data_IF_649236571041
#
_entry.id   IF_649236571041
#
_cell.length_a   1.000
_cell.length_b   1.000
_cell.length_c   1.000
_cell.angle_alpha   90.00
_cell.angle_beta   90.00
_cell.angle_gamma   90.00
#
_symmetry.space_group_name_H-M   'P 1'
#
loop_
_entity.id
_entity.type
_entity.pdbx_description
1 polymer ?
#
# COMPACT_ATOMS: atom_id res chain seq x y z
N UNK A 1 -15.12 -38.87 -9.77
CA UNK A 1 -16.14 -38.70 -8.81
C UNK A 1 -15.31 -37.78 -7.33
N UNK A 2 -15.68 -37.40 -6.40
CA UNK A 2 -15.55 -36.73 -5.18
C UNK A 2 -16.36 -37.29 -4.01
N UNK A 3 -15.96 -37.27 -3.31
CA UNK A 3 -15.98 -37.81 -1.88
C UNK A 3 -15.97 -37.40 -0.70
N UNK A 4 -16.28 -36.33 0.25
CA UNK A 4 -16.04 -35.93 1.49
C UNK A 4 -16.35 -35.96 2.45
N UNK A 5 -15.39 -36.33 4.01
CA UNK A 5 -15.76 -36.54 5.33
C UNK A 5 -15.44 -35.14 5.72
N UNK A 6 -16.49 -34.60 6.80
CA UNK A 6 -16.32 -33.58 8.11
C UNK A 6 -14.81 -33.49 7.94
N UNK A 7 -14.29 -32.30 8.56
CA UNK A 7 -13.11 -32.24 8.69
C UNK A 7 -11.69 -32.00 8.70
N UNK A 8 -10.60 -31.38 8.85
CA UNK A 8 -9.53 -31.85 8.53
C UNK A 8 -8.44 -32.80 8.34
N UNK A 9 -8.90 -33.82 7.30
CA UNK A 9 -8.22 -34.98 7.25
C UNK A 9 -7.62 -35.41 6.36
N UNK A 10 -6.32 -36.46 6.24
CA UNK A 10 -5.82 -37.13 4.94
C UNK A 10 -7.18 -37.42 3.93
N UNK A 11 -6.74 -37.08 2.75
CA UNK A 11 -7.79 -37.54 1.36
C UNK A 11 -6.73 -38.32 0.67
N UNK A 12 -7.52 -39.31 -0.20
CA UNK A 12 -7.13 -40.10 -1.28
C UNK A 12 -7.59 -39.21 -2.60
N UNK A 13 -6.26 -39.11 -3.56
CA UNK A 13 -6.71 -38.16 -4.48
C UNK A 13 -5.93 -39.12 -5.82
N UNK A 14 -6.57 -39.40 -6.90
CA UNK A 14 -6.78 -40.44 -7.72
C UNK A 14 -6.99 -39.78 -9.25
N UNK A 15 -5.51 -39.44 -9.84
CA UNK A 15 -5.48 -38.90 -11.43
C UNK A 15 -5.26 -39.79 -12.04
N UNK A 16 -5.80 -40.01 -12.92
CA UNK A 16 -5.62 -40.82 -15.14
C UNK A 16 -4.53 -40.10 -15.31
N UNK A 17 -3.58 -41.18 -15.25
CA UNK A 17 -2.39 -40.90 -15.80
C UNK A 17 -2.28 -41.04 -17.79
N UNK A 18 -2.74 -42.35 -17.96
CA UNK A 18 -3.37 -42.81 -19.32
C UNK A 18 -4.83 -43.26 -19.40
N UNK A 19 -5.25 -43.49 -20.58
CA UNK A 19 -6.59 -43.99 -20.94
C UNK A 19 -6.30 -44.58 -22.55
N UNK A 20 -6.17 -46.20 -22.18
CA UNK A 20 -6.53 -46.98 -23.91
C UNK A 20 -7.36 -46.06 -24.62
N UNK A 21 -6.88 -46.28 -25.69
CA UNK A 21 -8.24 -46.16 -26.95
C UNK A 21 -8.95 -47.46 -27.46
N UNK A 22 -8.70 -48.30 -26.86
CA UNK A 22 -9.15 -49.74 -27.63
C UNK A 22 -10.19 -49.61 -26.95
N UNK A 23 -11.37 -49.98 -27.49
CA UNK A 23 -13.09 -50.47 -26.38
C UNK A 23 -12.92 -51.81 -26.45
N UNK A 24 -13.18 -52.36 -25.58
CA UNK A 24 -13.86 -53.59 -25.10
C UNK A 24 -15.26 -53.56 -24.66
N UNK A 25 -16.63 -54.11 -25.42
CA UNK A 25 -17.77 -53.77 -25.27
C UNK A 25 -18.17 -53.99 -23.75
N UNK A 26 -17.54 -54.77 -23.76
CA UNK A 26 -17.65 -55.89 -22.09
C UNK A 26 -16.62 -55.71 -21.20
N UNK A 27 -16.08 -54.42 -21.40
CA UNK A 27 -14.70 -54.65 -19.83
C UNK A 27 -14.57 -53.12 -19.81
N UNK A 28 -14.84 -52.50 -20.91
CA UNK A 28 -15.18 -50.77 -20.46
C UNK A 28 -13.39 -50.53 -21.11
N UNK A 29 -12.87 -49.34 -20.85
CA UNK A 29 -11.27 -48.61 -21.12
C UNK A 29 -10.20 -48.92 -20.11
N UNK A 30 -9.24 -49.62 -20.44
CA UNK A 30 -8.09 -49.62 -19.50
C UNK A 30 -7.40 -48.42 -19.29
N UNK A 31 -7.44 -48.20 -17.69
CA UNK A 31 -6.65 -46.43 -17.37
C UNK A 31 -6.00 -47.03 -16.37
N UNK A 32 -4.60 -46.29 -16.20
CA UNK A 32 -3.51 -45.80 -15.21
C UNK A 32 -4.07 -44.90 -14.39
N UNK A 33 -3.92 -45.26 -13.19
CA UNK A 33 -4.45 -44.56 -12.13
C UNK A 33 -3.06 -43.75 -11.39
N UNK A 34 -3.05 -43.38 -11.03
CA UNK A 34 -1.97 -42.31 -9.86
C UNK A 34 -2.56 -42.26 -8.68
N UNK A 35 -1.98 -42.59 -7.20
CA UNK A 35 -2.74 -42.55 -6.10
C UNK A 35 -1.91 -41.66 -5.20
N UNK A 36 -2.13 -40.59 -4.55
CA UNK A 36 -1.36 -39.84 -3.48
C UNK A 36 -2.55 -40.05 -2.50
N UNK A 37 -1.67 -39.80 -1.37
CA UNK A 37 -1.94 -39.40 0.10
C UNK A 37 -2.10 -38.16 0.58
N UNK A 38 -2.63 -37.04 1.08
CA UNK A 38 -2.47 -36.04 1.53
C UNK A 38 -3.72 -35.21 2.14
N UNK A 39 -3.53 -34.09 2.96
CA UNK A 39 -4.73 -33.13 2.49
C UNK A 39 -5.07 -32.79 1.06
N UNK A 40 -6.54 -32.52 0.89
CA UNK A 40 -6.87 -32.16 0.44
C UNK A 40 -7.70 -31.22 -0.22
N UNK A 41 -6.88 -30.04 -0.80
CA UNK A 41 -7.62 -28.80 -0.64
C UNK A 41 -8.87 -28.33 -1.46
N UNK A 42 -9.37 -27.05 -1.31
CA UNK A 42 -10.49 -26.85 -2.21
C UNK A 42 -10.62 -26.34 -3.26
N UNK A 43 -9.10 -27.01 -4.20
CA UNK A 43 -8.92 -26.93 -5.53
C UNK A 43 -8.55 -28.49 -5.94
N UNK A 44 -8.92 -29.17 -5.21
CA UNK A 44 -8.78 -30.91 -5.76
C UNK A 44 -7.37 -31.32 -5.55
N UNK A 45 -6.33 -30.70 -4.77
CA UNK A 45 -5.05 -31.03 -5.02
C UNK A 45 -4.64 -31.11 -3.65
N UNK A 46 -3.30 -31.64 -3.76
CA UNK A 46 -2.46 -32.49 -2.27
C UNK A 46 -1.51 -30.95 -2.76
N UNK A 47 -1.42 -30.62 -1.19
CA UNK A 47 -0.11 -29.57 -1.66
C UNK A 47 0.13 -28.43 -0.35
N UNK A 48 0.46 -27.38 -0.71
CA UNK A 48 1.21 -26.88 0.74
C UNK A 48 -0.44 -26.05 1.24
N UNK A 49 -0.30 -26.13 2.39
CA UNK A 49 -1.87 -25.55 3.05
C UNK A 49 -1.59 -23.74 3.02
N UNK A 50 -1.66 -22.82 1.64
CA UNK A 50 -2.47 -21.62 2.09
C UNK A 50 -3.16 -21.22 2.66
N UNK A 51 -4.22 -21.78 3.10
CA UNK A 51 -4.83 -21.22 4.10
C UNK A 51 -4.73 -21.14 5.32
N UNK A 52 -4.02 -22.13 6.03
CA UNK A 52 -3.55 -21.74 7.05
C UNK A 52 -2.05 -21.01 7.32
N UNK A 53 -1.54 -20.54 6.11
CA UNK A 53 -0.18 -19.67 6.36
C UNK A 53 -0.38 -18.56 6.97
N UNK A 54 0.74 -18.36 8.13
CA UNK A 54 0.12 -17.29 9.02
C UNK A 54 1.15 -16.04 8.34
N UNK A 55 1.25 -14.81 9.20
CA UNK A 55 1.93 -13.82 9.06
C UNK A 55 3.37 -13.90 8.95
N UNK A 56 4.28 -13.93 8.06
CA UNK A 56 5.84 -13.61 8.05
C UNK A 56 5.73 -12.04 8.85
N UNK A 57 6.56 -12.52 10.24
CA UNK A 57 7.05 -11.41 10.91
C UNK A 57 8.27 -10.26 10.14
N UNK A 58 8.83 -10.81 9.40
CA UNK A 58 9.52 -10.15 8.12
C UNK A 58 8.99 -9.29 7.46
N UNK A 59 7.35 -9.29 7.13
CA UNK A 59 6.91 -8.40 6.65
C UNK A 59 6.26 -7.39 7.64
N UNK A 60 6.53 -6.99 8.69
CA UNK A 60 5.85 -6.28 9.92
C UNK A 60 6.65 -5.14 9.50
N UNK A 61 6.16 -3.86 9.55
CA UNK A 61 6.87 -2.52 9.31
C UNK A 61 7.46 -2.21 7.82
N UNK A 62 6.87 -2.84 7.29
CA UNK A 62 7.08 -2.94 5.71
C UNK A 62 6.57 -1.76 5.21
N UNK A 63 4.81 -2.09 4.91
CA UNK A 63 3.50 -1.39 4.78
C UNK A 63 3.03 -0.54 5.59
N UNK A 64 2.78 0.64 5.08
CA UNK A 64 1.76 2.08 5.28
C UNK A 64 1.16 2.30 4.85
N UNK A 65 0.22 3.16 5.29
CA UNK A 65 -0.44 4.14 4.19
C UNK A 65 0.39 5.15 4.31
N UNK A 66 -0.31 5.79 2.72
CA UNK A 66 0.27 7.38 3.01
C UNK A 66 -0.19 8.48 3.14
N UNK A 67 0.34 9.53 3.01
CA UNK A 67 -0.08 10.96 3.98
C UNK A 67 -1.52 11.17 3.39
N UNK A 68 -2.11 11.51 5.12
CA UNK A 68 -3.62 12.45 4.99
C UNK A 68 -3.13 14.29 5.48
N UNK A 69 -3.32 14.96 4.40
CA UNK A 69 -3.02 16.00 4.06
C UNK A 69 -4.06 16.75 5.27
N UNK A 70 -4.89 17.09 4.87
CA UNK A 70 -6.00 17.69 5.44
C UNK A 70 -6.03 18.96 5.21
N UNK A 71 -6.39 19.56 4.01
CA UNK A 71 -6.35 20.65 3.49
C UNK A 71 -5.68 20.15 2.18
N UNK A 72 -6.36 20.68 1.11
CA UNK A 72 -6.04 20.77 -0.37
C UNK A 72 -4.91 21.85 -1.05
N UNK A 73 -5.35 22.84 0.05
CA UNK A 73 -3.97 24.15 0.07
C UNK A 73 -2.95 23.37 -0.08
N UNK A 74 -2.10 22.73 0.35
CA UNK A 74 -0.92 21.67 0.35
C UNK A 74 -0.60 21.04 -1.14
N UNK A 75 -1.41 20.84 -2.23
CA UNK A 75 -1.53 20.52 -3.15
C UNK A 75 -1.31 21.94 -4.17
N UNK A 76 -0.06 21.31 -5.18
CA UNK A 76 -0.06 22.54 -5.83
C UNK A 76 0.51 22.34 -7.29
N UNK A 77 -0.03 22.98 -8.42
CA UNK A 77 0.53 22.46 -9.59
C UNK A 77 2.11 22.86 -9.91
N UNK A 78 2.81 22.46 -10.59
CA UNK A 78 3.86 22.30 -11.19
C UNK A 78 4.62 24.24 -11.50
N UNK A 79 3.90 24.92 -12.09
CA UNK A 79 4.03 26.17 -12.52
C UNK A 79 3.80 26.70 -11.12
N UNK A 80 2.79 26.41 -10.18
CA UNK A 80 2.65 27.51 -8.96
C UNK A 80 4.10 27.24 -7.79
N UNK A 81 4.65 25.48 -7.89
CA UNK A 81 5.62 25.19 -7.09
C UNK A 81 6.65 26.15 -7.61
N UNK A 82 6.95 26.18 -8.77
CA UNK A 82 8.53 27.70 -9.77
C UNK A 82 7.87 29.01 -9.04
N UNK A 83 6.36 29.11 -8.54
CA UNK A 83 6.09 30.93 -8.54
C UNK A 83 6.69 30.98 -6.66
N UNK A 84 6.56 29.35 -6.23
CA UNK A 84 7.00 29.98 -4.70
C UNK A 84 8.76 29.44 -4.57
N UNK A 85 9.08 29.06 -5.54
CA UNK A 85 10.67 29.21 -5.69
C UNK A 85 11.30 28.05 -6.00
N UNK A 86 10.49 26.64 -6.47
CA UNK A 86 11.23 25.66 -6.81
C UNK A 86 12.20 25.87 -7.98
N UNK A 87 13.40 25.09 -7.27
CA UNK A 87 14.10 25.50 -8.21
C UNK A 87 15.37 26.53 -8.24
N UNK A 88 14.40 27.84 -7.42
CA UNK A 88 15.29 28.82 -7.60
C UNK A 88 15.83 29.43 -5.80
N UNK A 89 14.99 28.48 -4.60
CA UNK A 89 15.23 28.73 -3.40
C UNK A 89 16.04 26.94 -3.36
N UNK A 90 17.60 26.74 -2.96
CA UNK A 90 18.02 25.91 -2.43
C UNK A 90 17.58 25.57 -1.24
N UNK A 91 16.97 23.87 -1.46
CA UNK A 91 16.79 22.98 -0.62
C UNK A 91 15.03 23.32 -0.64
N UNK A 92 14.12 23.43 -0.93
CA UNK A 92 12.78 23.86 -1.36
C UNK A 92 12.36 22.28 -1.85
N UNK A 93 13.49 21.83 -3.37
CA UNK A 93 13.07 20.41 -3.56
C UNK A 93 12.85 19.15 -2.31
N UNK A 94 13.57 19.58 -1.31
CA UNK A 94 13.33 18.88 -0.14
C UNK A 94 11.59 18.55 0.63
N UNK A 95 11.19 19.94 0.41
CA UNK A 95 9.82 20.19 0.70
C UNK A 95 8.81 20.21 -0.43
N UNK A 96 8.94 20.55 -1.51
CA UNK A 96 8.22 20.31 -2.60
C UNK A 96 8.11 19.37 -3.22
N UNK A 97 7.21 18.01 -3.41
CA UNK A 97 7.64 16.63 -3.95
C UNK A 97 6.55 16.64 -4.75
N UNK A 98 6.86 15.33 -5.94
CA UNK A 98 5.64 14.92 -6.12
C UNK A 98 4.99 14.01 -6.15
N UNK A 99 3.65 14.25 -6.21
CA UNK A 99 2.21 13.72 -5.49
C UNK A 99 1.35 12.69 -6.45
N UNK A 100 1.06 11.76 -5.78
CA UNK A 100 0.37 10.55 -6.41
C UNK A 100 -0.66 10.02 -5.70
N UNK A 101 -1.80 9.50 -6.20
CA UNK A 101 -2.93 9.48 -5.47
C UNK A 101 -2.97 7.98 -6.06
N UNK A 102 -4.47 7.46 -5.76
CA UNK A 102 -5.16 6.25 -6.68
C UNK A 102 -5.49 6.19 -7.97
N UNK A 103 -6.07 6.97 -8.69
CA UNK A 103 -6.33 7.62 -9.85
C UNK A 103 -4.58 7.42 -10.80
N UNK A 104 -4.04 8.33 -10.19
CA UNK A 104 -2.55 8.94 -10.55
C UNK A 104 -1.70 7.25 -10.94
N UNK A 105 -1.92 6.19 -10.42
CA UNK A 105 -1.85 5.19 -10.47
C UNK A 105 -2.93 3.90 -11.35
N UNK A 106 -3.46 4.21 -11.67
CA UNK A 106 -4.75 3.46 -12.52
C UNK A 106 -5.20 4.35 -13.64
N UNK A 107 -4.48 5.73 -13.94
CA UNK A 107 -4.60 6.55 -15.22
C UNK A 107 -3.60 7.50 -15.56
N UNK A 108 -3.48 7.81 -16.48
CA UNK A 108 -2.94 9.21 -16.68
C UNK A 108 -2.66 10.25 -14.98
N UNK A 109 -1.11 10.07 -14.70
CA UNK A 109 -0.73 11.05 -13.74
C UNK A 109 -1.08 12.26 -13.77
N UNK A 110 -1.52 13.03 -13.03
CA UNK A 110 -2.06 14.81 -13.21
C UNK A 110 -0.90 15.72 -13.02
N UNK A 111 0.59 15.04 -12.46
CA UNK A 111 1.52 15.86 -12.51
C UNK A 111 1.47 16.75 -11.38
N UNK A 112 1.02 16.65 -10.28
CA UNK A 112 1.16 17.57 -9.17
C UNK A 112 1.91 17.57 -8.05
N UNK A 113 2.07 18.54 -7.45
CA UNK A 113 3.03 18.19 -6.08
C UNK A 113 2.51 18.46 -5.12
N UNK A 114 3.27 18.07 -3.82
CA UNK A 114 2.62 18.55 -2.34
C UNK A 114 4.03 19.51 -1.44
N UNK A 115 3.37 20.48 -1.02
CA UNK A 115 4.13 21.03 0.14
C UNK A 115 4.17 20.47 1.60
N UNK A 116 5.57 19.74 1.40
CA UNK A 116 5.16 19.26 2.76
C UNK A 116 6.67 19.37 3.95
N UNK A 117 6.06 19.91 4.45
CA UNK A 117 7.14 21.13 5.98
C UNK A 117 7.54 20.35 7.31
N UNK A 118 7.41 18.68 6.94
CA UNK A 118 7.21 18.27 8.43
C UNK A 118 9.13 18.08 8.66
N UNK A 119 9.07 18.36 10.08
CA UNK A 119 10.45 18.52 10.73
C UNK A 119 10.90 20.10 10.69
N UNK A 120 10.22 20.60 10.20
CA UNK A 120 10.50 22.46 10.61
C UNK A 120 9.40 23.18 11.45
N UNK A 121 9.59 23.89 12.58
CA UNK A 121 8.97 24.68 12.82
C UNK A 121 7.89 25.94 12.10
N UNK A 122 6.81 26.41 13.05
CA UNK A 122 6.27 27.51 11.80
C UNK A 122 7.22 28.64 11.53
N UNK A 123 7.83 29.01 12.85
CA UNK A 123 8.89 30.10 12.67
C UNK A 123 10.36 29.88 11.40
N UNK A 124 10.41 28.37 11.74
CA UNK A 124 11.95 28.29 10.58
C UNK A 124 11.12 28.40 9.08
N UNK A 125 9.90 28.05 8.90
CA UNK A 125 9.34 27.98 7.83
C UNK A 125 9.07 29.04 7.20
N UNK A 126 8.39 30.17 8.23
CA UNK A 126 8.63 31.81 7.81
C UNK A 126 9.74 32.28 7.40
N UNK A 127 10.90 32.22 8.12
CA UNK A 127 12.08 32.81 8.02
C UNK A 127 12.94 32.04 6.64
N UNK A 128 12.33 30.84 6.66
CA UNK A 128 13.58 30.33 5.49
C UNK A 128 12.89 30.07 4.18
N UNK A 129 11.32 30.22 4.31
CA UNK A 129 10.49 29.79 2.79
C UNK A 129 9.37 30.57 3.13
N UNK A 130 9.44 32.55 3.26
CA UNK A 130 8.31 33.11 3.12
C UNK A 130 7.21 32.82 2.38
N UNK A 131 7.55 32.73 0.51
CA UNK A 131 6.72 32.59 -0.23
C UNK A 131 5.54 31.12 0.36
N UNK A 132 6.21 30.12 0.68
CA UNK A 132 5.64 29.17 0.67
C UNK A 132 4.23 28.89 2.28
N UNK A 133 5.32 30.06 3.32
CA UNK A 133 4.52 30.45 4.64
C UNK A 133 3.40 30.90 4.10
N UNK A 134 3.47 32.07 3.23
CA UNK A 134 2.62 32.65 2.87
C UNK A 134 1.10 32.07 2.25
N UNK A 135 1.64 31.05 0.86
CA UNK A 135 1.00 30.37 0.30
C UNK A 135 -0.19 29.21 1.36
N UNK A 136 0.74 28.87 2.19
CA UNK A 136 0.05 27.80 3.60
C UNK A 136 -0.77 28.50 4.41
N UNK A 137 -0.47 29.59 4.53
CA UNK A 137 -1.29 30.64 5.43
C UNK A 137 -2.53 31.17 4.85
N UNK A 138 -2.32 31.34 3.13
CA UNK A 138 -3.90 31.83 3.13
C UNK A 138 -4.60 30.54 2.41
N UNK A 139 -4.21 29.41 1.94
CA UNK A 139 -4.61 28.39 1.69
C UNK A 139 -5.40 27.17 2.29
N UNK A 140 -4.29 27.09 3.47
CA UNK A 140 -4.70 25.95 4.87
C UNK A 140 -4.90 26.19 5.98
N UNK A 141 -4.71 27.36 6.26
CA UNK A 141 -5.03 28.07 7.33
C UNK A 141 -6.51 28.51 8.12
N UNK A 142 -7.09 29.17 6.93
CA UNK A 142 -8.53 29.27 6.67
C UNK A 142 -9.40 27.81 7.01
N UNK A 143 -9.26 26.82 6.83
CA UNK A 143 -9.86 25.51 6.37
C UNK A 143 -9.15 24.94 7.82
N UNK A 144 -7.74 24.53 8.31
CA UNK A 144 -7.71 24.28 9.62
C UNK A 144 -8.40 25.43 11.04
N UNK A 145 -8.35 26.28 11.07
CA UNK A 145 -9.25 27.01 11.68
C UNK A 145 -10.51 26.33 12.28
N UNK A 146 -11.04 25.91 11.66
CA UNK A 146 -12.66 25.32 11.55
C UNK A 146 -12.60 24.08 11.74
N UNK A 147 -11.23 23.18 11.92
CA UNK A 147 -11.72 22.00 12.10
C UNK A 147 -11.64 21.57 13.73
N UNK A 148 -12.38 20.74 14.02
CA UNK A 148 -12.74 20.39 15.34
C UNK A 148 -11.57 20.05 16.23
N UNK A 149 -10.53 19.44 15.64
CA UNK A 149 -9.38 18.75 16.29
C UNK A 149 -8.42 20.16 17.02
N UNK A 150 -8.46 19.99 17.92
CA UNK A 150 -6.97 21.12 17.85
C UNK A 150 -5.44 20.72 17.34
N UNK A 151 -5.24 19.52 17.76
CA UNK A 151 -3.94 19.16 17.05
C UNK A 151 -4.04 20.02 15.27
N UNK A 152 -4.33 19.88 14.51
CA UNK A 152 -4.69 20.13 13.31
C UNK A 152 -4.83 21.69 12.95
N UNK A 153 -5.54 22.17 14.04
CA UNK A 153 -5.69 24.20 14.29
C UNK A 153 -3.52 24.58 14.84
N UNK A 154 -3.29 23.88 15.75
CA UNK A 154 -2.13 24.57 16.07
C UNK A 154 -0.90 23.99 15.17
N UNK A 155 -1.14 22.97 14.66
CA UNK A 155 -0.08 22.77 13.56
C UNK A 155 -0.49 22.98 11.93
N UNK A 156 -1.53 23.78 11.73
CA UNK A 156 -1.86 24.18 10.45
C UNK A 156 -0.80 23.76 9.59
N UNK A 157 0.40 24.32 9.04
CA UNK A 157 1.58 24.24 8.24
C UNK A 157 2.39 22.69 7.66
N UNK A 158 1.51 21.85 8.94
CA UNK A 158 2.07 20.37 8.28
C UNK A 158 1.10 19.41 8.44
N UNK A 159 1.11 18.13 7.62
CA UNK A 159 0.06 17.40 7.38
C UNK A 159 -0.74 16.99 8.82
N UNK A 160 -2.10 16.70 8.40
CA UNK A 160 -2.93 16.08 9.50
C UNK A 160 -2.04 15.04 9.96
N UNK A 161 -1.90 13.86 9.30
CA UNK A 161 -1.45 12.76 9.40
C UNK A 161 -0.08 12.55 8.51
N UNK A 162 1.20 13.32 9.21
CA UNK A 162 2.79 13.21 8.46
C UNK A 162 3.01 11.96 8.48
N UNK A 163 2.54 10.57 9.54
CA UNK A 163 2.92 9.41 9.62
C UNK A 163 4.46 9.13 9.62
N UNK A 164 4.83 9.52 10.88
CA UNK A 164 6.26 9.27 11.62
C UNK A 164 6.78 8.26 11.23
N UNK A 165 5.87 7.11 11.09
CA UNK A 165 6.66 5.69 11.14
C UNK A 165 7.08 5.06 9.60
N UNK A 166 6.26 5.60 8.77
CA UNK A 166 6.68 5.18 7.40
C UNK A 166 7.55 5.90 6.47
N UNK A 167 8.22 7.30 7.45
CA UNK A 167 9.71 8.02 6.64
C UNK A 167 10.76 7.01 6.70
N UNK A 168 10.40 6.31 7.93
CA UNK A 168 12.54 5.22 8.17
C UNK A 168 12.16 4.63 7.73
N UNK A 169 10.79 3.74 7.08
CA UNK A 169 10.59 2.76 6.51
C UNK A 169 11.27 3.31 4.57
N UNK A 170 11.07 4.23 4.37
CA UNK A 170 11.52 4.36 2.81
C UNK A 170 12.43 5.20 2.48
N UNK A 171 13.48 5.45 3.93
CA UNK A 171 14.59 6.02 4.11
C UNK A 171 15.71 5.19 3.51
N UNK A 172 16.65 5.98 2.12
CA UNK A 172 17.63 5.47 1.48
C UNK A 172 17.11 3.95 0.55
N UNK A 173 16.10 4.08 0.62
CA UNK A 173 14.96 3.28 -0.86
C UNK A 173 15.55 4.27 -1.77
N UNK A 174 15.93 4.02 -3.57
CA UNK A 174 15.62 4.43 -4.64
C UNK A 174 14.51 4.67 -4.97
N UNK A 175 13.50 3.65 -4.83
CA UNK A 175 12.33 3.59 -5.32
C UNK A 175 11.67 2.32 -4.42
N UNK A 176 9.82 3.06 -3.93
CA UNK A 176 9.29 1.64 -3.13
C UNK A 176 8.13 0.89 -3.94
N UNK A 177 7.40 0.07 -3.50
CA UNK A 177 6.24 -0.32 -4.29
C UNK A 177 4.93 0.23 -3.69
N UNK A 178 4.02 0.89 -4.43
CA UNK A 178 2.63 1.38 -4.12
C UNK A 178 1.23 0.59 -4.45
N UNK A 179 0.37 0.34 -3.77
CA UNK A 179 -0.64 -0.26 -4.41
C UNK A 179 -1.79 0.92 -3.63
N UNK A 180 -2.93 0.73 -4.47
CA UNK A 180 -4.58 1.59 -4.21
C UNK A 180 -5.13 0.70 -2.96
N UNK A 181 -5.20 1.15 -1.60
CA UNK A 181 -5.74 0.56 -0.81
C UNK A 181 -7.29 0.19 -0.88
N UNK A 182 -8.05 0.94 -1.65
CA UNK A 182 -9.81 0.73 -1.94
C UNK A 182 -10.09 0.09 -3.71
N UNK A 183 -9.32 -1.23 -3.95
CA UNK A 183 -9.43 -1.49 -5.29
C UNK A 183 -9.93 -2.92 -5.21
N UNK A 184 -10.74 -3.07 -5.96
CA UNK A 184 -11.29 -4.85 -6.28
C UNK A 184 -10.24 -5.60 -7.20
N UNK A 185 -8.99 -5.22 -8.20
CA UNK A 185 -7.81 -5.50 -8.58
C UNK A 185 -6.70 -4.46 -8.14
N UNK A 186 -5.89 -5.47 -7.21
CA UNK A 186 -5.03 -4.18 -6.96
C UNK A 186 -3.55 -4.63 -7.73
N UNK A 187 -2.77 -3.33 -8.30
CA UNK A 187 -2.58 -3.04 -9.02
C UNK A 187 -0.56 -2.48 -8.24
N UNK A 188 0.25 -3.51 -8.49
CA UNK A 188 1.67 -2.77 -7.72
C UNK A 188 2.71 -1.66 -9.03
N UNK A 189 3.07 -0.30 -8.11
CA UNK A 189 4.05 -0.46 -9.18
C UNK A 189 5.13 0.29 -8.28
N UNK A 190 5.87 0.74 -9.12
CA UNK A 190 7.31 1.28 -8.27
C UNK A 190 7.13 2.86 -8.47
N UNK A 191 7.14 3.54 -7.13
CA UNK A 191 7.19 4.76 -7.28
C UNK A 191 8.58 5.36 -6.61
N UNK A 192 9.44 6.66 -7.56
CA UNK A 192 10.51 6.84 -7.07
C UNK A 192 10.38 7.56 -5.49
N UNK A 193 11.31 6.98 -4.81
CA UNK A 193 11.47 7.34 -3.17
C UNK A 193 10.81 9.18 -3.10
N UNK A 194 11.39 9.87 -3.91
CA UNK A 194 10.90 11.24 -3.91
C UNK A 194 9.28 11.40 -3.81
N UNK A 195 8.76 9.99 -4.40
CA UNK A 195 6.94 10.69 -4.46
C UNK A 195 6.75 10.32 -3.42
N UNK A 196 5.43 11.31 -2.94
CA UNK A 196 4.91 11.40 -1.90
C UNK A 196 3.37 10.41 -1.89
N UNK A 197 3.31 9.41 -1.20
CA UNK A 197 1.60 8.86 -1.60
C UNK A 197 0.68 9.15 -0.73
N UNK A 198 -0.51 9.41 -1.59
CA UNK A 198 -1.44 9.98 -1.01
C UNK A 198 -2.38 8.96 0.51
N UNK A 199 -2.95 8.87 1.13
CA UNK A 199 -3.64 8.27 2.12
C UNK A 199 -4.45 7.21 1.62
N UNK A 200 -4.91 7.22 0.23
CA UNK A 200 -5.78 6.00 -0.59
C UNK A 200 -4.64 4.79 -0.75
N UNK A 201 -3.13 5.10 -0.76
CA UNK A 201 -2.45 4.56 -1.38
C UNK A 201 -1.57 3.35 -0.30
N UNK A 202 -1.17 2.59 0.02
CA UNK A 202 -0.24 1.84 0.84
C UNK A 202 1.23 1.43 0.30
N UNK A 203 2.17 2.81 0.81
CA UNK A 203 3.33 2.35 0.91
C UNK A 203 4.43 1.24 1.19
N UNK A 204 4.68 0.49 0.31
CA UNK A 204 5.84 -0.32 0.81
C UNK A 204 7.16 -0.70 0.88
N UNK A 205 7.90 0.01 1.76
CA UNK A 205 9.70 0.00 2.01
C UNK A 205 10.08 -1.11 1.15
N UNK A 206 10.14 -1.79 -0.16
CA UNK A 206 10.80 -2.53 -0.81
C UNK A 206 10.82 -2.10 -2.30
N UNK A 207 12.24 -2.45 -2.47
CA UNK A 207 12.88 -1.60 -4.08
C UNK A 207 13.11 -2.74 -5.19
N UNK A 208 12.92 -4.18 -4.15
CA UNK A 208 12.64 -5.51 -5.32
C UNK A 208 11.77 -5.95 -5.57
N UNK A 209 11.32 -6.61 -6.84
CA UNK A 209 10.23 -7.06 -7.47
C UNK A 209 9.65 -9.08 -6.96
N UNK A 210 10.94 -8.89 -6.97
CA UNK A 210 11.12 -10.60 -6.29
C UNK A 210 10.15 -10.62 -5.28
N UNK A 211 9.62 -9.97 -4.31
CA UNK A 211 9.05 -9.77 -3.20
C UNK A 211 7.38 -9.48 -3.60
N UNK A 212 7.06 -9.26 -4.85
CA UNK A 212 6.00 -9.66 -5.50
C UNK A 212 5.34 -10.39 -6.02
N UNK A 213 6.32 -11.50 -5.99
CA UNK A 213 6.34 -12.77 -6.66
C UNK A 213 5.66 -13.83 -6.35
N UNK A 214 5.75 -13.90 -5.17
CA UNK A 214 5.97 -14.67 -3.79
C UNK A 214 4.27 -14.30 -3.61
N UNK A 215 4.01 -12.82 -4.01
CA UNK A 215 2.79 -12.25 -3.46
C UNK A 215 1.24 -12.86 -4.81
N UNK A 216 1.83 -13.40 -5.47
CA UNK A 216 0.70 -13.79 -6.80
C UNK A 216 0.49 -15.15 -6.18
N UNK A 217 0.87 -15.69 -5.85
CA UNK A 217 1.06 -17.42 -6.22
C UNK A 217 -0.45 -17.44 -4.88
N UNK A 218 -0.49 -16.59 -3.63
CA UNK A 218 -1.37 -16.70 -2.02
C UNK A 218 -2.56 -15.48 -2.28
N UNK A 219 -3.18 -15.79 -3.00
CA UNK A 219 -4.67 -14.85 -2.27
C UNK A 219 -5.51 -15.21 -2.79
N UNK A 220 -6.90 -16.15 -2.57
CA UNK A 220 -7.84 -16.12 -2.06
C UNK A 220 -8.91 -16.64 -0.96
N UNK A 221 -8.16 -16.02 0.07
CA UNK A 221 -8.69 -16.26 1.20
C UNK A 221 -7.70 -15.01 2.38
N UNK A 222 -8.63 -13.67 2.32
CA UNK A 222 -8.61 -12.98 3.78
C UNK A 222 -8.92 -11.77 3.31
N UNK A 223 -10.70 -11.57 3.47
CA UNK A 223 -11.12 -10.41 3.71
C UNK A 223 -11.95 -10.14 4.84
N UNK A 224 -11.75 -11.16 6.25
CA UNK A 224 -12.89 -10.72 7.71
C UNK A 224 -11.76 -10.75 8.81
N UNK A 225 -10.87 -9.58 8.96
CA UNK A 225 -10.32 -9.36 10.00
C UNK A 225 -10.06 -8.10 10.20
N UNK A 226 -9.89 -6.86 9.96
CA UNK A 226 -9.85 -5.38 10.56
C UNK A 226 -10.91 -4.55 10.51
N UNK A 227 -11.43 -5.17 11.33
CA UNK A 227 -12.65 -3.75 12.35
C UNK A 227 -11.98 -3.61 13.33
N UNK A 228 -10.30 -2.77 13.92
CA UNK A 228 -10.27 -2.23 14.62
C UNK A 228 -9.27 -1.44 14.52
N UNK A 229 -9.67 0.14 14.67
CA UNK A 229 -8.14 0.77 14.37
C UNK A 229 -7.69 0.78 16.00
N UNK A 230 -6.55 1.03 15.79
CA UNK A 230 -5.43 1.10 16.58
C UNK A 230 -5.83 2.42 17.55
N UNK A 231 -6.14 2.28 18.63
CA UNK A 231 -6.33 3.67 19.97
C UNK A 231 -4.91 4.56 19.18
N UNK A 232 -4.48 5.58 19.07
CA UNK A 232 -4.06 6.43 19.86
C UNK A 232 -3.40 6.58 20.71
N UNK A 233 -1.89 6.02 21.03
CA UNK A 233 -1.55 6.58 22.23
C UNK A 233 -1.03 8.18 22.49
N UNK A 234 -2.01 8.97 23.09
CA UNK A 234 -1.78 10.28 23.21
C UNK A 234 -0.22 10.60 24.14
N UNK A 235 1.11 10.52 23.45
CA UNK A 235 2.40 10.97 24.40
C UNK A 235 2.36 12.04 23.84
N UNK A 236 1.75 13.31 24.55
CA UNK A 236 2.47 14.72 24.69
C UNK A 236 3.74 14.61 25.26
N UNK A 237 4.75 14.69 24.19
CA UNK A 237 6.20 15.80 24.74
C UNK A 237 6.66 16.12 23.54
N UNK A 238 7.16 17.55 23.78
CA UNK A 238 7.78 18.21 22.66
C UNK A 238 7.15 18.62 20.98
#
# INVERSE_FOLDING_TARGET
MTVAATGNRPGRLVTVVSESSERNEAEGRQVELKTELGLIFSNLRIGADVAGALELRANSGLGYRGMQLIGAGFIVSPERARDLGLGSFPGLEQHIRPYRNGRDLTASPRGVMVIDLFGLSEQEVRERYPAVFQHVSDNVKPERDQNRRDGYRRNWWIFGEARRSMRPALHGLPRYIATVETTKHRVFQFLEAEVIPDNMLIAIGLDDAAALAIRRGARRASKRAAGTAPQADADADV
#
